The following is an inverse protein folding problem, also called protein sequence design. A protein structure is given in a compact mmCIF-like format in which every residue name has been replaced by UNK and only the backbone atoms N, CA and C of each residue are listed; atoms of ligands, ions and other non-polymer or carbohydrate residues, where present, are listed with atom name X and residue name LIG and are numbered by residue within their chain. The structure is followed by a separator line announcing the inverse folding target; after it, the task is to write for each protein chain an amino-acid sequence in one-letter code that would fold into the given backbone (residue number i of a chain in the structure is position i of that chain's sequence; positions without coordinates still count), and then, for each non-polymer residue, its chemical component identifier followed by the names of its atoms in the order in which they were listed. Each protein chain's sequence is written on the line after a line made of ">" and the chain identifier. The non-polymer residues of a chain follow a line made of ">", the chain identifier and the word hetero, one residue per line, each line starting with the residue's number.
data_IF_151032425938
#
_entry.id   IF_151032425938
#
_cell.length_a   1.000
_cell.length_b   1.000
_cell.length_c   1.000
_cell.angle_alpha   90.00
_cell.angle_beta   90.00
_cell.angle_gamma   90.00
#
_symmetry.space_group_name_H-M   'P 1'
#
loop_
_entity.id
_entity.type
_entity.pdbx_description
1 polymer ?
#
# COMPACT_ATOMS: atom_id res chain seq x y z
N UNK A 1 -18.63 19.35 -16.60
CA UNK A 1 -18.10 20.64 -16.13
C UNK A 1 -17.08 20.55 -14.84
N UNK A 2 -15.93 21.32 -14.83
CA UNK A 2 -15.07 21.24 -13.56
C UNK A 2 -15.93 21.62 -12.24
N UNK A 3 -15.77 20.68 -11.11
CA UNK A 3 -16.68 20.95 -10.08
C UNK A 3 -16.06 22.32 -9.58
N UNK A 4 -16.87 23.01 -9.06
CA UNK A 4 -16.11 24.19 -7.77
C UNK A 4 -15.76 24.08 -6.60
N UNK A 5 -14.70 24.97 -6.00
CA UNK A 5 -14.04 24.67 -5.18
C UNK A 5 -15.19 24.51 -3.53
N UNK A 6 -16.18 25.19 -3.53
CA UNK A 6 -17.15 24.58 -2.85
C UNK A 6 -17.73 23.38 -2.77
N UNK A 7 -18.29 22.68 -3.59
CA UNK A 7 -18.26 21.73 -4.38
C UNK A 7 -17.21 20.42 -3.79
N UNK A 8 -16.02 20.61 -4.13
CA UNK A 8 -15.25 19.77 -3.65
C UNK A 8 -14.92 19.62 -2.13
N UNK A 9 -14.83 20.92 -1.80
CA UNK A 9 -14.85 21.23 0.13
C UNK A 9 -15.70 20.17 0.27
N UNK A 10 -17.37 20.21 0.06
CA UNK A 10 -18.38 19.33 0.57
C UNK A 10 -17.75 18.28 0.63
N UNK A 11 -17.75 17.62 -0.64
CA UNK A 11 -17.48 16.02 -0.58
C UNK A 11 -16.42 15.73 -0.46
N UNK A 12 -15.73 16.32 -0.06
CA UNK A 12 -14.56 16.07 0.99
C UNK A 12 -14.04 15.47 2.17
N UNK A 13 -15.31 16.32 2.85
CA UNK A 13 -16.07 16.23 4.11
C UNK A 13 -16.77 15.44 4.40
N UNK A 14 -17.70 15.13 3.09
CA UNK A 14 -18.68 14.33 3.27
C UNK A 14 -17.68 12.18 3.12
N UNK A 15 -16.59 12.28 2.04
CA UNK A 15 -15.56 11.59 1.93
C UNK A 15 -14.83 11.00 2.97
N UNK A 16 -14.53 11.82 3.71
CA UNK A 16 -13.13 11.91 5.06
C UNK A 16 -14.15 11.53 5.99
N UNK A 17 -15.47 12.03 6.07
CA UNK A 17 -16.38 11.47 7.73
C UNK A 17 -17.00 9.59 7.14
N UNK A 18 -16.90 9.45 6.02
CA UNK A 18 -17.71 8.44 5.55
C UNK A 18 -16.37 6.99 5.96
N UNK A 19 -15.30 7.45 5.50
CA UNK A 19 -14.06 6.56 5.74
C UNK A 19 -13.84 6.68 7.39
N UNK A 20 -13.95 8.01 7.99
CA UNK A 20 -13.82 7.91 9.67
C UNK A 20 -14.10 6.86 9.92
N UNK A 21 -15.82 6.64 9.89
CA UNK A 21 -17.20 5.89 10.18
C UNK A 21 -16.26 4.29 9.87
N UNK A 22 -15.73 3.89 8.65
CA UNK A 22 -15.49 2.77 8.75
C UNK A 22 -13.76 2.31 8.77
N UNK A 23 -12.95 3.43 9.42
CA UNK A 23 -11.60 3.07 9.74
C UNK A 23 -11.25 1.79 10.12
N UNK A 24 -12.16 1.59 11.10
CA UNK A 24 -11.61 0.61 12.05
C UNK A 24 -11.65 -1.11 11.36
N UNK A 25 -12.24 -0.89 9.95
CA UNK A 25 -11.98 -2.46 9.66
C UNK A 25 -11.24 -2.75 8.88
N UNK A 26 -10.63 -2.07 8.22
CA UNK A 26 -8.94 -2.35 7.69
C UNK A 26 -8.20 -1.52 8.47
N UNK A 27 -6.60 -2.24 8.61
CA UNK A 27 -5.82 -1.42 9.75
C UNK A 27 -4.39 -0.95 8.56
N UNK A 28 -4.59 -0.28 7.68
CA UNK A 28 -4.02 0.29 7.11
C UNK A 28 -3.66 2.08 7.20
N UNK A 29 -2.32 2.09 7.83
CA UNK A 29 -2.06 3.15 8.33
C UNK A 29 -0.61 3.59 8.09
N UNK A 30 0.19 4.70 8.32
CA UNK A 30 1.67 5.04 7.84
C UNK A 30 2.48 3.73 8.63
N UNK A 31 3.55 3.33 8.07
CA UNK A 31 5.00 2.57 8.18
C UNK A 31 5.06 2.96 9.45
N UNK A 32 5.03 2.51 10.79
CA UNK A 32 5.95 2.91 12.21
C UNK A 32 7.56 2.76 12.16
N UNK A 33 8.28 2.48 10.80
CA UNK A 33 9.43 2.26 11.04
C UNK A 33 9.68 1.58 9.10
N UNK A 34 11.01 2.41 9.04
CA UNK A 34 11.63 2.03 7.42
C UNK A 34 12.15 0.88 8.25
N UNK A 35 11.99 -0.63 7.11
CA UNK A 35 12.91 -1.58 7.43
C UNK A 35 13.17 -1.42 6.16
N UNK A 36 14.45 -2.81 6.10
CA UNK A 36 15.39 -2.68 4.78
C UNK A 36 14.50 -3.26 3.47
N UNK A 37 13.20 -4.07 3.65
CA UNK A 37 12.25 -4.34 2.87
C UNK A 37 11.77 -2.99 2.04
N UNK A 38 11.33 -2.21 2.78
CA UNK A 38 10.83 -1.13 2.78
C UNK A 38 11.17 -0.31 1.68
N UNK A 39 12.62 0.12 2.28
CA UNK A 39 13.35 0.68 2.15
C UNK A 39 13.50 0.71 0.68
N UNK A 40 13.60 -1.09 0.33
CA UNK A 40 13.85 -1.42 -1.04
C UNK A 40 12.58 -0.80 -1.97
N UNK A 41 11.66 -1.26 -1.10
CA UNK A 41 10.04 -0.88 -2.10
C UNK A 41 9.91 0.80 -2.18
N UNK A 42 10.75 1.30 -1.64
CA UNK A 42 10.49 2.76 -1.82
C UNK A 42 11.37 3.05 -2.97
N UNK A 43 13.03 2.46 -3.13
CA UNK A 43 13.44 2.76 -3.97
C UNK A 43 12.96 2.50 -5.45
N UNK A 44 11.96 1.61 -5.69
CA UNK A 44 11.51 0.93 -6.90
C UNK A 44 10.34 1.93 -7.14
N UNK A 45 10.05 2.68 -6.07
CA UNK A 45 9.21 4.04 -6.94
C UNK A 45 9.65 5.17 -7.99
N UNK A 46 11.00 5.24 -7.79
CA UNK A 46 11.84 6.10 -8.71
C UNK A 46 12.54 7.85 -8.38
N UNK A 47 11.92 7.50 -7.11
CA UNK A 47 11.88 9.28 -6.16
C UNK A 47 12.94 9.07 -5.70
N UNK A 48 12.73 10.64 -4.23
CA UNK A 48 14.25 10.44 -3.36
C UNK A 48 14.24 9.40 -2.15
N UNK A 49 14.79 9.67 -1.39
CA UNK A 49 14.65 8.98 0.06
C UNK A 49 13.29 8.88 0.77
N UNK A 50 12.91 7.98 1.39
CA UNK A 50 11.60 8.00 2.14
C UNK A 50 11.71 8.78 3.00
N UNK A 51 10.53 10.01 3.80
CA UNK A 51 10.78 10.70 4.76
C UNK A 51 9.75 11.05 5.56
N UNK A 52 9.52 11.35 6.77
CA UNK A 52 8.17 11.07 7.27
C UNK A 52 7.90 12.25 7.47
N UNK A 53 6.98 12.99 6.77
CA UNK A 53 6.60 14.39 6.62
C UNK A 53 4.89 14.44 7.81
N UNK A 54 5.40 15.63 8.12
CA UNK A 54 3.80 15.93 9.50
C UNK A 54 2.66 16.39 8.67
N UNK A 55 1.68 15.62 9.16
CA UNK A 55 -0.08 15.72 8.65
C UNK A 55 -0.29 17.32 9.86
N UNK A 56 -0.61 18.08 8.94
CA UNK A 56 -0.83 19.58 9.90
C UNK A 56 -2.63 19.78 9.53
N UNK A 57 -3.24 19.61 10.41
CA UNK A 57 -4.69 20.22 10.34
C UNK A 57 -4.99 21.79 9.65
N UNK A 58 -5.46 21.54 8.17
CA UNK A 58 -4.83 22.98 7.72
C UNK A 58 -6.84 23.24 6.88
N UNK A 59 -7.69 24.00 6.96
CA UNK A 59 -8.31 24.63 6.29
C UNK A 59 -8.48 24.74 4.59
N UNK A 60 -7.14 24.32 3.87
CA UNK A 60 -7.04 24.05 2.55
C UNK A 60 -7.29 22.72 2.77
N UNK A 61 -6.84 21.58 3.58
CA UNK A 61 -6.80 19.88 3.47
C UNK A 61 -7.83 19.67 3.12
N UNK A 62 -7.62 18.74 2.09
CA UNK A 62 -8.86 18.15 0.94
C UNK A 62 -8.59 17.03 0.51
N UNK A 63 -9.22 16.06 1.78
CA UNK A 63 -9.56 14.26 1.45
C UNK A 63 -9.76 14.07 0.07
N UNK A 64 -9.23 13.31 -0.43
CA UNK A 64 -9.51 12.76 -1.95
C UNK A 64 -8.97 14.02 -2.97
N UNK A 65 -8.50 14.81 -2.82
CA UNK A 65 -8.30 16.12 -3.58
C UNK A 65 -7.09 16.97 -3.24
N UNK A 66 -6.32 16.34 -2.68
CA UNK A 66 -4.39 16.67 -2.34
C UNK A 66 -4.27 17.65 -2.74
N UNK A 67 -3.71 17.71 -4.62
CA UNK A 67 -3.47 18.05 -5.32
C UNK A 67 -4.19 19.55 -5.51
N UNK A 68 -5.52 19.95 -5.49
CA UNK A 68 -6.37 20.78 -5.33
C UNK A 68 -6.12 21.45 -3.86
N UNK A 69 -6.35 20.86 -2.35
CA UNK A 69 -6.29 21.50 -1.27
C UNK A 69 -4.70 22.19 -1.53
N UNK A 70 -3.29 21.77 -1.50
CA UNK A 70 -2.29 22.14 -1.83
C UNK A 70 -2.33 23.34 -2.96
N UNK A 71 -2.82 23.22 -3.81
CA UNK A 71 -3.27 24.66 -4.83
C UNK A 71 -3.77 26.04 -4.00
N UNK A 72 -4.70 25.37 -3.36
CA UNK A 72 -5.14 26.53 -2.32
C UNK A 72 -4.68 27.10 -1.56
N UNK A 73 -3.96 26.15 -0.91
CA UNK A 73 -2.12 26.36 0.49
C UNK A 73 -1.25 27.58 -0.33
N UNK A 74 -0.72 27.31 -1.66
CA UNK A 74 -0.28 28.00 -2.54
C UNK A 74 -0.68 29.42 -2.59
N UNK A 75 -1.77 29.51 -3.00
CA UNK A 75 -2.69 31.03 -3.25
C UNK A 75 -2.68 31.36 -2.07
N UNK A 76 -2.54 30.92 -1.10
CA UNK A 76 -2.77 31.69 0.20
C UNK A 76 -1.93 32.12 1.30
N UNK A 77 -0.70 31.46 0.93
CA UNK A 77 0.15 31.19 1.43
C UNK A 77 1.60 31.22 1.41
N UNK A 78 1.30 31.28 0.06
CA UNK A 78 2.39 30.65 -0.97
C UNK A 78 3.37 29.22 -0.82
N UNK A 79 4.52 29.04 -1.22
CA UNK A 79 5.37 28.15 -1.36
C UNK A 79 5.26 27.30 -2.59
N UNK A 80 5.56 26.05 -2.40
CA UNK A 80 5.26 25.05 -3.62
C UNK A 80 4.59 23.68 -3.49
N UNK A 81 4.20 23.27 -4.53
CA UNK A 81 3.68 21.60 -4.47
C UNK A 81 4.70 20.57 -4.88
N UNK A 82 5.01 19.88 -3.87
CA UNK A 82 5.17 18.76 -4.39
C UNK A 82 4.86 17.23 -4.29
N UNK A 83 4.83 16.59 -5.66
CA UNK A 83 4.37 15.16 -6.13
C UNK A 83 4.97 14.36 -5.60
N UNK A 84 4.82 13.14 -5.12
CA UNK A 84 5.28 11.67 -4.40
C UNK A 84 4.29 10.89 -4.61
N UNK A 85 5.55 9.67 -3.49
CA UNK A 85 4.48 8.49 -2.99
C UNK A 85 4.24 8.63 -1.80
N UNK A 86 2.60 8.39 -1.29
CA UNK A 86 2.58 8.49 0.17
C UNK A 86 2.90 6.76 0.19
N UNK A 87 3.24 6.27 1.26
CA UNK A 87 3.48 4.95 2.02
C UNK A 87 2.25 4.70 2.96
N UNK A 88 1.17 3.21 2.40
CA UNK A 88 0.11 3.46 3.59
C UNK A 88 0.89 1.87 3.83
N UNK A 89 0.69 0.98 5.09
CA UNK A 89 0.84 -0.19 5.45
C UNK A 89 -0.54 -0.89 6.40
N UNK A 90 -1.32 -2.11 5.23
CA UNK A 90 -1.45 -2.76 6.12
C UNK A 90 -0.47 -3.93 6.76
N UNK A 91 -0.38 -3.66 8.29
CA UNK A 91 0.89 -4.31 9.18
C UNK A 91 1.12 -5.63 8.95
N UNK A 92 2.34 -6.01 8.33
CA UNK A 92 2.93 -7.40 7.62
C UNK A 92 1.53 -7.75 6.82
N UNK A 93 1.23 -7.07 5.79
CA UNK A 93 0.81 -7.85 4.78
C UNK A 93 0.93 -7.04 3.42
N UNK A 94 0.60 -5.33 3.17
CA UNK A 94 0.88 -5.20 1.87
C UNK A 94 1.33 -3.89 2.02
N UNK A 95 2.34 -3.30 1.84
CA UNK A 95 2.46 -1.13 1.33
C UNK A 95 1.59 -1.20 0.05
N UNK A 96 0.99 0.09 0.26
CA UNK A 96 0.38 0.33 -0.94
C UNK A 96 0.88 2.25 -1.18
N UNK A 97 1.82 2.39 -2.16
CA UNK A 97 2.02 3.45 -2.63
C UNK A 97 1.33 4.11 -3.57
N UNK A 98 0.81 5.13 -2.50
CA UNK A 98 -0.29 6.26 -3.43
C UNK A 98 0.50 7.45 -3.89
N UNK A 99 0.12 7.77 -5.72
CA UNK A 99 0.23 8.80 -5.48
C UNK A 99 -0.50 10.17 -5.03
N UNK A 100 0.71 11.22 -4.46
CA UNK A 100 0.17 12.15 -3.87
C UNK A 100 0.53 13.45 -4.20
N UNK A 101 0.20 14.38 -2.97
CA UNK A 101 0.70 15.99 -3.60
C UNK A 101 0.71 16.26 -1.91
N UNK A 102 1.98 16.88 -1.76
CA UNK A 102 2.20 17.50 0.12
C UNK A 102 2.86 19.04 -0.30
N UNK A 103 2.04 19.81 0.37
CA UNK A 103 2.93 21.40 0.33
C UNK A 103 4.01 21.40 0.98
N UNK A 104 4.92 22.13 0.05
CA UNK A 104 6.53 22.57 0.64
C UNK A 104 6.83 24.22 0.61
N UNK A 105 6.49 24.17 2.09
CA UNK A 105 6.61 26.33 2.72
C UNK A 105 7.34 27.15 2.03
N UNK A 106 7.33 28.11 2.12
CA UNK A 106 8.53 29.18 2.09
C UNK A 106 9.53 28.74 2.75
N UNK A 107 9.71 28.72 3.88
CA UNK A 107 11.03 27.97 4.52
C UNK A 107 11.33 26.69 4.29
N UNK A 108 10.80 25.92 3.27
CA UNK A 108 11.63 24.63 2.38
C UNK A 108 10.88 23.33 3.48
N UNK A 109 9.85 23.71 4.32
CA UNK A 109 9.19 22.37 5.04
C UNK A 109 8.78 21.51 4.27
N UNK A 110 8.74 20.24 4.01
CA UNK A 110 7.36 19.53 3.55
C UNK A 110 6.50 19.12 4.56
N UNK A 111 4.86 19.11 4.32
CA UNK A 111 4.20 19.27 5.24
C UNK A 111 3.38 18.46 4.26
N UNK A 112 1.96 18.04 5.17
CA UNK A 112 1.01 17.17 4.35
C UNK A 112 0.01 18.02 5.26
N UNK A 113 -1.23 18.65 4.20
CA UNK A 113 -2.10 19.26 4.89
C UNK A 113 -3.52 18.68 4.59
N UNK A 114 -3.18 17.25 4.41
CA UNK A 114 -4.45 16.73 3.29
C UNK A 114 -5.30 15.63 5.15
N UNK A 115 -6.01 16.14 5.34
CA UNK A 115 -6.54 14.98 6.66
C UNK A 115 -6.94 13.90 6.74
N UNK A 116 -6.29 12.79 7.20
CA UNK A 116 -6.33 11.27 6.90
C UNK A 116 -7.39 10.75 7.97
N UNK A 117 -8.05 9.65 7.67
CA UNK A 117 -9.03 8.79 8.22
C UNK A 117 -8.79 8.48 9.33
N UNK A 118 -7.66 8.05 9.81
CA UNK A 118 -7.53 7.60 11.51
C UNK A 118 -6.64 8.58 12.09
N UNK A 119 -6.58 9.55 11.48
CA UNK A 119 -5.97 10.85 12.28
C UNK A 119 -4.38 10.70 12.51
N UNK A 120 -3.66 10.14 11.45
CA UNK A 120 -1.86 10.27 11.50
C UNK A 120 -1.75 11.42 11.58
N UNK A 121 -0.41 11.64 12.27
CA UNK A 121 -0.14 12.32 12.79
C UNK A 121 1.39 13.28 11.28
N UNK A 122 1.90 11.90 10.46
CA UNK A 122 3.00 11.96 9.77
C UNK A 122 2.69 11.11 9.03
N UNK A 123 3.14 10.82 7.40
CA UNK A 123 2.71 10.02 6.74
C UNK A 123 4.51 9.61 6.26
N UNK A 124 4.56 8.86 5.87
CA UNK A 124 6.07 8.12 5.18
C UNK A 124 5.59 8.98 3.53
N UNK A 125 6.36 9.90 3.11
CA UNK A 125 6.85 10.19 1.65
C UNK A 125 7.69 9.94 1.18
N UNK A 126 7.70 9.57 -0.49
CA UNK A 126 8.84 9.44 -1.18
C UNK A 126 8.59 10.78 -2.11
N UNK A 127 9.12 11.89 -2.20
CA UNK A 127 9.15 12.89 -3.27
C UNK A 127 9.66 12.12 -4.68
N UNK A 128 9.01 12.94 -5.60
CA UNK A 128 9.58 12.33 -6.54
C UNK A 128 9.52 13.65 -7.61
N UNK A 129 10.88 13.87 -8.11
CA UNK A 129 11.21 15.01 -9.29
C UNK A 129 10.60 14.55 -10.16
N UNK A 130 10.62 13.33 -11.48
CA UNK A 130 9.94 13.26 -12.21
C UNK A 130 8.53 14.17 -12.79
N UNK A 131 7.83 14.01 -11.73
CA UNK A 131 6.72 14.89 -12.38
C UNK A 131 6.69 16.87 -11.30
N UNK A 132 6.87 17.34 -12.52
CA UNK A 132 6.92 18.79 -11.99
C UNK A 132 6.22 19.33 -11.04
N UNK A 133 6.08 20.66 -10.77
CA UNK A 133 5.21 21.40 -9.90
C UNK A 133 3.91 21.55 -11.23
N UNK A 134 3.97 21.82 -12.01
CA UNK A 134 2.92 22.21 -13.02
C UNK A 134 2.17 20.95 -13.93
N UNK A 135 2.40 19.54 -12.93
CA UNK A 135 2.06 18.29 -13.44
C UNK A 135 0.69 18.46 -13.06
N UNK A 136 -0.59 17.82 -14.39
CA UNK A 136 -1.74 18.02 -13.68
C UNK A 136 -1.97 16.19 -13.51
N UNK A 137 -2.36 16.65 -11.90
CA UNK A 137 -2.84 15.50 -11.15
C UNK A 137 -3.94 14.66 -11.71
N UNK A 138 -4.49 14.98 -12.68
CA UNK A 138 -5.73 13.96 -13.51
C UNK A 138 -4.94 13.40 -14.00
N UNK A 139 -3.72 12.83 -14.65
CA UNK A 139 -3.00 12.22 -15.22
C UNK A 139 -1.97 11.19 -14.15
N UNK A 140 -2.25 11.70 -12.94
CA UNK A 140 -1.24 10.87 -12.20
C UNK A 140 -1.16 9.14 -12.37
N UNK A 141 0.45 8.79 -12.20
CA UNK A 141 0.23 7.21 -11.94
C UNK A 141 -0.79 6.30 -11.28
N UNK A 142 -1.25 5.07 -11.54
CA UNK A 142 -1.99 4.17 -10.69
C UNK A 142 -1.01 3.85 -9.54
N UNK A 143 -1.62 3.27 -8.06
CA UNK A 143 -0.89 2.95 -7.39
C UNK A 143 0.00 1.96 -7.39
N UNK A 144 0.99 1.87 -6.71
CA UNK A 144 2.09 0.25 -6.86
C UNK A 144 1.80 -0.24 -5.12
N UNK A 145 2.05 -1.20 -5.18
CA UNK A 145 1.69 -2.23 -4.42
C UNK A 145 2.74 -3.54 -4.21
N UNK A 146 3.53 -3.50 -3.07
CA UNK A 146 3.98 -4.88 -3.08
C UNK A 146 3.63 -5.63 -1.23
N UNK A 147 4.08 -6.54 -1.41
CA UNK A 147 3.85 -7.46 -0.46
C UNK A 147 4.70 -7.01 0.93
N UNK A 148 4.12 -6.92 2.38
CA UNK A 148 4.86 -6.85 3.12
C UNK A 148 5.06 -7.93 4.17
N UNK A 149 4.19 -9.05 3.72
CA UNK A 149 4.05 -10.09 4.33
C UNK A 149 5.09 -10.59 3.18
N UNK A 150 6.77 -11.67 4.34
CA UNK A 150 7.51 -12.51 3.92
C UNK A 150 7.11 -13.82 4.47
N UNK A 151 7.19 -14.69 3.11
CA UNK A 151 7.03 -16.38 3.81
C UNK A 151 8.12 -16.90 4.70
N UNK A 152 7.77 -17.78 5.14
CA UNK A 152 8.62 -18.55 6.06
C UNK A 152 9.75 -18.90 5.08
N UNK A 153 11.53 -19.20 5.09
CA UNK A 153 12.34 -19.50 4.01
C UNK A 153 12.32 -20.83 4.50
N UNK A 154 11.51 -21.77 3.97
CA UNK A 154 11.97 -23.66 3.90
C UNK A 154 12.95 -23.98 4.11
N UNK A 155 14.61 -23.41 3.47
CA UNK A 155 15.32 -23.44 3.81
C UNK A 155 16.07 -23.57 4.83
N UNK A 156 16.06 -22.11 5.27
CA UNK A 156 16.45 -21.97 6.51
C UNK A 156 15.40 -22.38 8.22
N UNK A 157 14.27 -22.66 7.89
CA UNK A 157 13.14 -23.49 9.07
C UNK A 157 14.31 -25.24 8.75
N UNK A 158 14.30 -25.25 7.23
CA UNK A 158 14.64 -27.25 7.51
C UNK A 158 16.18 -26.88 8.06
N UNK A 159 17.27 -25.55 7.87
CA UNK A 159 18.56 -26.22 8.78
C UNK A 159 18.17 -25.67 10.33
N UNK A 160 17.64 -25.55 10.77
CA UNK A 160 17.49 -25.03 11.97
C UNK A 160 16.73 -25.75 12.78
N UNK A 161 15.49 -26.89 11.86
CA UNK A 161 15.28 -27.95 12.62
C UNK A 161 16.24 -29.26 12.57
N UNK A 162 17.04 -29.52 12.00
CA UNK A 162 18.25 -30.52 11.76
C UNK A 162 18.70 -29.97 12.60
N UNK A 163 19.71 -28.58 13.21
CA UNK A 163 20.53 -28.48 14.02
C UNK A 163 19.59 -29.06 15.52
N UNK A 164 18.77 -28.77 15.27
CA UNK A 164 17.68 -29.30 16.93
C UNK A 164 17.76 -30.99 17.05
N UNK A 165 18.47 -31.35 16.24
CA UNK A 165 18.11 -33.16 16.21
C UNK A 165 19.33 -33.47 17.01
N UNK A 166 19.12 -34.63 18.30
CA UNK A 166 20.07 -35.75 18.76
C UNK A 166 20.85 -36.63 17.31
N UNK A 167 22.07 -36.90 17.72
CA UNK A 167 22.36 -37.92 16.85
C UNK A 167 21.76 -38.98 16.17
N UNK A 168 20.63 -40.16 16.78
CA UNK A 168 20.18 -40.87 16.82
C UNK A 168 18.60 -40.35 15.75
N UNK A 169 18.06 -39.29 16.43
CA UNK A 169 17.19 -38.42 15.66
C UNK A 169 17.29 -38.40 14.34
N UNK A 170 18.73 -37.30 13.92
CA UNK A 170 19.78 -37.29 12.71
C UNK A 170 19.36 -38.68 12.00
N UNK A 171 20.19 -39.68 12.71
CA UNK A 171 20.24 -41.00 11.77
C UNK A 171 18.79 -41.56 11.33
N UNK A 172 17.82 -41.14 12.18
CA UNK A 172 16.57 -41.92 12.19
C UNK A 172 16.25 -41.44 10.61
N UNK A 173 15.96 -39.76 10.65
CA UNK A 173 15.44 -39.25 9.81
C UNK A 173 16.14 -38.77 8.24
N UNK A 174 17.30 -39.15 8.41
CA UNK A 174 18.51 -39.45 7.21
C UNK A 174 17.92 -40.97 6.70
N UNK A 175 17.90 -41.99 6.94
CA UNK A 175 17.27 -43.07 6.79
C UNK A 175 16.30 -42.72 5.74
N UNK A 176 15.06 -42.05 6.25
CA UNK A 176 13.59 -42.26 6.00
C UNK A 176 13.82 -40.78 4.31
N UNK A 177 14.40 -40.39 4.67
CA UNK A 177 15.22 -39.36 3.48
C UNK A 177 15.35 -40.23 2.30
N UNK A 178 16.68 -40.97 2.44
CA UNK A 178 17.06 -42.02 1.62
C UNK A 178 15.88 -42.74 1.25
N UNK A 179 15.37 -43.38 2.21
CA UNK A 179 14.33 -44.24 1.36
C UNK A 179 13.36 -43.61 0.00
N UNK A 180 13.13 -42.17 0.14
CA UNK A 180 12.53 -42.04 -1.02
C UNK A 180 13.34 -40.60 -1.73
N UNK A 181 14.70 -41.35 -1.75
CA UNK A 181 15.46 -40.46 -2.63
C UNK A 181 15.68 -39.07 -1.87
N UNK A 182 15.83 -38.65 -1.43
CA UNK A 182 15.98 -36.85 -0.62
C UNK A 182 16.86 -37.13 0.33
N UNK A 183 18.18 -35.71 0.05
CA UNK A 183 18.88 -35.55 0.95
C UNK A 183 17.66 -34.85 2.14
N UNK A 184 18.70 -35.17 3.79
CA UNK A 184 17.99 -34.79 5.09
C UNK A 184 17.58 -33.46 4.66
N UNK A 185 18.08 -32.28 4.06
CA UNK A 185 17.64 -31.23 3.99
C UNK A 185 16.20 -30.96 3.11
N UNK A 186 16.12 -31.66 1.64
CA UNK A 186 15.01 -31.87 1.08
C UNK A 186 14.36 -32.24 1.65
N UNK A 187 14.52 -33.53 2.45
CA UNK A 187 13.37 -34.08 3.28
C UNK A 187 12.49 -33.36 4.59
N UNK A 188 13.12 -32.31 5.09
CA UNK A 188 12.67 -31.03 6.22
C UNK A 188 12.19 -30.30 5.57
N UNK A 189 12.60 -29.63 4.14
CA UNK A 189 11.58 -29.10 3.58
C UNK A 189 10.31 -29.36 3.46
N UNK A 190 10.22 -30.36 2.50
CA UNK A 190 8.89 -31.41 2.07
C UNK A 190 8.05 -31.35 3.24
N UNK A 191 8.60 -31.36 4.47
CA UNK A 191 7.61 -31.51 5.68
C UNK A 191 6.87 -29.85 5.97
N UNK A 192 7.79 -29.11 5.54
CA UNK A 192 7.43 -27.43 6.05
C UNK A 192 5.81 -27.32 5.38
N UNK A 193 4.90 -26.96 5.59
CA UNK A 193 3.77 -26.46 5.37
C UNK A 193 3.89 -25.46 4.20
N UNK A 194 2.99 -25.34 2.95
CA UNK A 194 3.13 -24.60 2.34
C UNK A 194 2.65 -23.01 2.57
N UNK A 195 2.93 -22.43 2.52
CA UNK A 195 3.00 -20.66 2.73
C UNK A 195 1.40 -20.65 1.57
N UNK A 196 0.13 -20.44 2.32
CA UNK A 196 -1.06 -20.02 1.77
C UNK A 196 -1.58 -18.58 1.70
N UNK A 197 -0.61 -17.64 2.35
CA UNK A 197 -1.04 -16.06 2.54
C UNK A 197 -0.28 -15.54 1.53
N UNK A 198 0.85 -15.35 1.24
CA UNK A 198 1.16 -15.16 0.07
C UNK A 198 0.66 -15.47 -1.61
N UNK A 199 0.45 -16.42 -1.77
CA UNK A 199 -0.60 -16.14 -3.14
C UNK A 199 -1.98 -15.88 -3.18
N UNK A 200 -2.50 -15.40 -2.00
CA UNK A 200 -4.04 -14.77 -1.30
C UNK A 200 -3.39 -12.73 -1.39
N UNK A 201 -2.83 -12.68 -1.12
CA UNK A 201 -2.12 -11.15 -1.09
C UNK A 201 -1.99 -10.85 -2.14
N UNK A 202 -1.10 -11.90 -2.84
CA UNK A 202 -0.62 -11.00 -4.78
C UNK A 202 -2.00 -11.27 -5.52
N UNK A 203 -2.62 -12.20 -5.17
CA UNK A 203 -4.31 -12.04 -6.08
C UNK A 203 -5.04 -10.68 -5.08
N UNK A 204 -4.88 -10.44 -4.36
CA UNK A 204 -5.57 -9.47 -3.41
C UNK A 204 -4.89 -8.22 -4.27
N UNK A 205 -3.37 -8.22 -4.51
CA UNK A 205 -2.61 -6.44 -5.02
C UNK A 205 -2.87 -7.11 -6.61
N UNK A 206 -3.00 -8.08 -7.26
CA UNK A 206 -3.49 -8.02 -9.09
C UNK A 206 -4.91 -7.77 -9.14
N UNK A 207 -5.63 -7.82 -8.30
CA UNK A 207 -7.01 -7.36 -8.56
C UNK A 207 -7.74 -5.80 -8.10
N UNK A 208 -6.55 -5.42 -7.11
CA UNK A 208 -6.51 -3.87 -6.92
C UNK A 208 -5.99 -3.58 -7.90
N UNK A 209 -4.82 -3.67 -8.53
CA UNK A 209 -3.91 -3.12 -10.02
C UNK A 209 -5.09 -3.40 -10.75
N UNK A 210 -5.47 -4.13 -11.79
CA UNK A 210 -6.03 -4.56 -12.70
C UNK A 210 -7.98 -3.78 -12.72
N UNK A 211 -7.94 -3.70 -11.44
CA UNK A 211 -9.80 -2.36 -11.16
C UNK A 211 -9.34 -1.41 -11.42
N UNK A 212 -7.51 -0.41 -11.03
CA UNK A 212 -7.73 0.61 -10.98
C UNK A 212 -6.89 0.77 -12.23
N UNK A 213 -6.44 0.34 -13.10
CA UNK A 213 -5.87 0.11 -14.46
C UNK A 213 -7.00 0.52 -15.02
N UNK A 214 -8.05 -0.25 -14.72
CA UNK A 214 -9.46 -0.31 -16.28
C UNK A 214 -10.13 1.08 -15.67
N UNK A 215 -9.90 1.13 -14.15
CA UNK A 215 -11.51 2.21 -13.52
C UNK A 215 -10.46 3.77 -14.40
N UNK A 216 -9.50 4.00 -14.22
CA UNK A 216 -8.50 5.21 -14.74
C UNK A 216 -8.89 5.42 -16.61
N UNK A 217 -8.97 4.20 -17.14
CA UNK A 217 -9.04 4.39 -18.69
C UNK A 217 -10.84 5.10 -18.82
N UNK A 218 -11.51 4.85 -18.08
CA UNK A 218 -13.21 5.25 -18.15
C UNK A 218 -13.08 7.06 -17.88
N UNK A 219 -12.24 6.97 -17.47
CA UNK A 219 -12.28 8.80 -17.15
C UNK A 219 -12.53 9.61 -15.68
N UNK A 220 -12.12 10.89 -15.54
CA UNK A 220 -11.71 11.18 -14.64
C UNK A 220 -12.99 12.57 -14.40
N UNK A 221 -14.36 12.59 -15.04
CA UNK A 221 -15.47 13.35 -14.93
C UNK A 221 -16.60 12.63 -15.21
N UNK A 222 -17.57 12.83 -14.76
CA UNK A 222 -19.17 12.48 -14.89
C UNK A 222 -19.48 11.07 -14.22
N UNK A 223 -20.66 10.70 -14.60
CA UNK A 223 -21.23 9.23 -14.77
C UNK A 223 -19.96 8.47 -14.69
N UNK A 224 -19.32 7.49 -14.44
CA UNK A 224 -18.70 6.38 -14.44
C UNK A 224 -19.73 5.41 -14.94
N UNK A 225 -20.14 4.73 -16.43
CA UNK A 225 -20.81 3.92 -16.76
C UNK A 225 -20.42 2.23 -16.01
N UNK A 226 -20.99 1.51 -15.10
CA UNK A 226 -21.11 0.09 -14.85
C UNK A 226 -20.64 -0.75 -16.15
N UNK A 227 -19.98 -0.90 -16.50
CA UNK A 227 -19.83 -1.98 -17.72
C UNK A 227 -19.44 -3.42 -17.08
N UNK A 228 -19.71 -4.48 -18.12
CA UNK A 228 -19.59 -5.62 -17.58
C UNK A 228 -18.12 -6.24 -17.62
N UNK A 229 -16.64 -5.25 -18.12
CA UNK A 229 -15.68 -5.57 -17.44
C UNK A 229 -15.21 -5.04 -16.17
N UNK A 230 -15.88 -3.22 -15.47
CA UNK A 230 -15.70 -3.13 -14.49
C UNK A 230 -16.56 -4.10 -13.42
N UNK A 231 -17.73 -4.42 -13.66
CA UNK A 231 -18.22 -4.93 -13.02
C UNK A 231 -17.91 -6.38 -12.54
N UNK A 232 -17.31 -7.30 -13.71
CA UNK A 232 -16.38 -8.28 -13.35
C UNK A 232 -15.16 -8.14 -12.41
N UNK A 233 -14.71 -7.14 -12.46
CA UNK A 233 -13.09 -6.23 -11.64
C UNK A 233 -13.87 -5.99 -10.62
N UNK A 234 -14.86 -5.32 -10.22
CA UNK A 234 -15.40 -4.78 -8.76
C UNK A 234 -15.39 -6.68 -7.86
N UNK A 235 -16.21 -7.04 -8.88
CA UNK A 235 -16.34 -8.65 -8.23
C UNK A 235 -15.34 -9.23 -7.69
N UNK A 236 -14.16 -8.99 -8.75
CA UNK A 236 -12.61 -10.17 -8.34
C UNK A 236 -11.60 -9.32 -7.13
N UNK A 237 -11.84 -8.29 -6.79
CA UNK A 237 -11.55 -7.31 -5.95
C UNK A 237 -12.23 -7.42 -4.46
N UNK A 238 -13.09 -7.79 -4.49
CA UNK A 238 -14.29 -7.80 -3.51
C UNK A 238 -14.11 -9.37 -3.09
N UNK A 239 -14.25 -10.06 -3.90
CA UNK A 239 -13.76 -11.80 -3.53
C UNK A 239 -12.20 -11.87 -3.16
N UNK A 240 -11.38 -11.45 -3.84
CA UNK A 240 -10.16 -11.17 -2.92
C UNK A 240 -9.39 -10.81 -1.76
N UNK A 241 -10.43 -9.32 -1.61
CA UNK A 241 -10.43 -9.00 -0.64
C UNK A 241 -10.93 -9.75 0.63
N UNK A 242 -12.63 -10.43 0.19
CA UNK A 242 -13.11 -11.15 1.62
C UNK A 242 -12.03 -12.63 1.75
N UNK A 243 -11.19 -12.94 0.54
CA UNK A 243 -10.67 -14.51 0.54
C UNK A 243 -9.37 -13.74 1.73
N UNK A 244 -8.89 -12.95 1.66
CA UNK A 244 -7.74 -12.01 2.35
C UNK A 244 -8.04 -11.62 3.62
N UNK A 245 -8.98 -11.15 3.75
CA UNK A 245 -10.10 -11.44 5.10
C UNK A 245 -10.12 -12.75 6.12
N UNK A 246 -10.55 -13.47 5.22
CA UNK A 246 -10.68 -14.77 6.13
C UNK A 246 -9.22 -15.87 6.54
N UNK A 247 -8.15 -15.43 5.91
CA UNK A 247 -6.80 -15.81 5.86
C UNK A 247 -6.16 -15.38 6.74
N UNK A 248 -6.68 -14.05 6.94
CA UNK A 248 -6.15 -13.23 8.50
C UNK A 248 -6.92 -13.30 9.86
N UNK A 249 -8.19 -13.75 9.26
CA UNK A 249 -8.99 -14.36 10.39
C UNK A 249 -9.77 -13.18 11.11
N UNK A 250 -9.84 -11.73 10.09
CA UNK A 250 -10.58 -11.03 10.79
C UNK A 250 -12.47 -10.76 10.12
N UNK A 251 -12.81 -10.51 10.97
CA UNK A 251 -14.32 -10.91 10.63
C UNK A 251 -15.07 -9.70 9.59
#
# INVERSE_FOLDING_TARGET
>A
MAQSLSEIKTMSAEMLARERAGADVVKETTPVSLTPALEEFCQTLGGELPVYVPVVDDPQGLFGWCSDGVTEKIKKDGGRIVFGWTIWEWPNVLWTAEFHAVWRSPEGQLIDITPKPKRENHILFVADQSYPETFNFDHRPGNRRQRAYLPADPVQLATERIATLTRSQMTYEQRRAEKVGLSLHQWFEAKIPKDTLAPIIDEMISACDDHEDYFDTLGVSGEIPLDAKLAQLIRRRIAAQSALKRALGIR
#
